data_IF_116568681598
#
_entry.id   IF_116568681598
#
_cell.length_a   1.000
_cell.length_b   1.000
_cell.length_c   1.000
_cell.angle_alpha   90.00
_cell.angle_beta   90.00
_cell.angle_gamma   90.00
#
_symmetry.space_group_name_H-M   'P 1'
#
loop_
_entity.id
_entity.type
_entity.pdbx_description
1 polymer ?
#
# COMPACT_ATOMS: atom_id res chain seq x y z
N UNK A 1 -4.34 -10.60 -14.06
CA UNK A 1 -5.70 -10.56 -13.21
C UNK A 1 -6.17 -9.33 -12.76
N UNK A 2 -6.95 -9.29 -12.95
CA UNK A 2 -7.26 -7.74 -12.61
C UNK A 2 -7.46 -7.57 -10.80
N UNK A 3 -6.65 -6.62 -10.26
CA UNK A 3 -6.29 -6.48 -9.09
C UNK A 3 -6.87 -4.82 -8.75
N UNK A 4 -7.36 -4.46 -8.09
CA UNK A 4 -8.26 -2.63 -7.55
C UNK A 4 -7.36 -2.74 -6.52
N UNK A 5 -6.52 -2.10 -6.94
CA UNK A 5 -5.50 -1.01 -5.92
C UNK A 5 -6.18 0.16 -5.12
N UNK A 6 -6.47 0.29 -3.79
CA UNK A 6 -6.41 1.44 -3.01
C UNK A 6 -5.11 2.12 -3.34
N UNK A 7 -5.14 3.60 -3.82
CA UNK A 7 -4.04 4.49 -3.86
C UNK A 7 -4.21 5.21 -2.29
N UNK A 8 -2.63 5.73 -2.06
CA UNK A 8 -2.55 6.53 -1.15
C UNK A 8 -1.63 7.71 -1.42
N UNK A 9 -2.05 8.79 -1.70
CA UNK A 9 -1.26 9.90 -2.03
C UNK A 9 -0.36 10.49 -0.76
N UNK A 10 -1.38 10.80 -0.13
CA UNK A 10 -0.93 11.59 1.35
C UNK A 10 -1.00 10.51 2.99
N UNK A 11 -0.40 11.01 3.52
CA UNK A 11 -0.54 10.65 4.79
C UNK A 11 -1.91 10.60 5.57
N UNK A 12 -2.91 11.55 5.20
CA UNK A 12 -4.25 11.97 5.34
C UNK A 12 -5.25 10.69 4.82
N UNK A 13 -4.90 10.45 3.39
CA UNK A 13 -5.55 9.35 2.85
C UNK A 13 -5.34 7.91 4.02
N UNK A 14 -4.49 7.58 4.55
CA UNK A 14 -4.39 6.97 5.22
C UNK A 14 -5.51 6.59 6.79
N UNK A 15 -5.69 7.50 6.72
CA UNK A 15 -7.06 7.48 7.95
C UNK A 15 -8.70 8.12 7.67
N UNK A 16 -8.62 7.79 6.09
CA UNK A 16 -9.48 7.56 5.37
C UNK A 16 -9.83 5.89 4.53
N UNK A 17 -9.00 5.06 5.34
CA UNK A 17 -9.13 3.92 4.81
C UNK A 17 -10.55 3.21 5.57
N UNK A 18 -11.52 2.46 5.24
CA UNK A 18 -12.52 1.92 5.76
C UNK A 18 -12.18 0.52 5.90
N UNK A 19 -10.75 0.01 6.33
CA UNK A 19 -10.48 -1.21 6.83
C UNK A 19 -10.47 -2.42 5.70
N UNK A 20 -11.72 -2.54 4.70
CA UNK A 20 -11.95 -3.51 3.61
C UNK A 20 -10.95 -3.37 2.81
N UNK A 21 -10.26 -2.58 2.45
CA UNK A 21 -9.66 -2.29 1.45
C UNK A 21 -8.54 -4.06 1.35
N UNK A 22 -8.39 -4.78 0.44
CA UNK A 22 -7.31 -5.52 0.49
C UNK A 22 -5.76 -5.35 -0.50
N UNK A 23 -6.41 -4.68 -1.30
CA UNK A 23 -4.60 -4.19 -2.01
C UNK A 23 -4.75 -2.48 -1.96
N UNK A 24 -3.20 -2.08 -1.75
CA UNK A 24 -2.98 -0.60 -1.28
C UNK A 24 -1.71 -0.96 -2.34
N UNK A 25 -1.92 0.92 -3.01
CA UNK A 25 -0.46 1.61 -3.81
C UNK A 25 -0.17 2.94 -2.76
N UNK A 26 1.15 2.84 -2.61
CA UNK A 26 1.63 3.70 -2.00
C UNK A 26 2.18 4.66 -3.34
N UNK A 27 1.95 6.07 -3.60
CA UNK A 27 2.09 7.23 -4.23
C UNK A 27 3.34 8.17 -3.58
N UNK A 28 3.48 7.88 -2.40
CA UNK A 28 4.64 8.43 -2.03
C UNK A 28 5.42 7.65 -1.10
N UNK A 29 6.61 7.91 -0.50
CA UNK A 29 7.83 7.23 0.47
C UNK A 29 6.82 6.84 1.70
N UNK A 30 6.06 5.84 2.18
CA UNK A 30 5.75 5.72 3.60
C UNK A 30 6.82 5.71 4.75
N UNK A 31 6.62 6.35 5.48
CA UNK A 31 7.60 5.67 6.73
C UNK A 31 6.89 4.00 7.29
N UNK A 32 7.86 4.38 8.35
CA UNK A 32 7.85 2.90 9.19
C UNK A 32 6.37 3.33 9.61
N UNK A 33 6.25 3.99 10.32
CA UNK A 33 4.51 4.68 11.16
C UNK A 33 3.38 4.33 10.20
N UNK A 34 3.78 4.92 9.01
CA UNK A 34 2.83 4.92 8.15
C UNK A 34 2.45 3.82 7.32
N UNK A 35 3.43 2.33 7.68
CA UNK A 35 2.90 1.25 7.15
C UNK A 35 2.14 0.70 8.85
N UNK A 36 3.07 0.75 9.80
CA UNK A 36 2.09 0.54 11.24
C UNK A 36 0.65 0.27 11.17
N UNK A 37 0.44 2.15 10.92
CA UNK A 37 -0.91 2.33 10.72
C UNK A 37 -1.40 1.48 9.84
N UNK A 38 -1.21 1.71 8.53
CA UNK A 38 -2.05 1.16 7.55
C UNK A 38 -2.78 -0.18 7.88
N UNK A 39 -1.17 -1.11 8.76
CA UNK A 39 -1.56 -2.38 9.12
C UNK A 39 -2.60 -2.51 9.91
N UNK A 40 -2.48 -1.53 10.92
CA UNK A 40 -3.17 -1.48 12.26
C UNK A 40 -4.70 -1.23 11.56
N UNK A 41 -5.23 -0.30 11.04
CA UNK A 41 -6.59 0.09 10.92
C UNK A 41 -7.09 -0.98 9.02
N UNK A 42 -6.42 -1.97 8.78
CA UNK A 42 -6.57 -2.59 7.55
C UNK A 42 -6.34 -3.65 7.86
N UNK A 43 -7.51 -4.71 8.71
CA UNK A 43 -7.20 -5.96 9.11
C UNK A 43 -7.13 -6.71 7.62
N UNK A 44 -7.54 -6.83 7.00
CA UNK A 44 -8.13 -7.15 5.58
C UNK A 44 -6.90 -7.16 4.34
N UNK A 45 -6.02 -6.60 4.92
CA UNK A 45 -4.56 -5.93 3.94
C UNK A 45 -3.96 -7.26 3.04
N UNK A 46 -3.80 -7.68 1.75
CA UNK A 46 -3.31 -8.84 1.86
C UNK A 46 -2.16 -8.39 0.85
N UNK A 47 -1.76 -7.44 -0.09
CA UNK A 47 -1.11 -6.73 -0.69
C UNK A 47 -0.81 -4.60 -0.64
N UNK A 48 0.69 -5.06 -0.63
CA UNK A 48 0.96 -3.60 -0.46
C UNK A 48 2.18 -3.55 -1.67
N UNK A 49 1.36 -2.49 -2.76
CA UNK A 49 2.40 -2.26 -4.15
C UNK A 49 3.42 -1.01 -3.53
N UNK A 50 4.54 -0.96 -4.00
CA UNK A 50 5.54 0.09 -3.88
C UNK A 50 6.82 -0.08 -4.59
N UNK A 51 6.97 1.32 -5.20
CA UNK A 51 7.86 1.49 -6.48
C UNK A 51 9.11 0.32 -5.87
N UNK A 52 10.26 0.05 -6.45
CA UNK A 52 11.39 -0.60 -6.06
C UNK A 52 12.44 0.45 -5.40
N UNK A 53 12.86 1.03 -5.51
CA UNK A 53 13.34 1.56 -4.79
C UNK A 53 12.97 2.25 -2.99
N UNK A 54 11.70 1.86 -2.79
CA UNK A 54 11.34 1.69 -1.61
C UNK A 54 11.41 0.31 -0.70
N UNK A 55 10.81 -0.73 -1.43
CA UNK A 55 10.52 -1.63 -1.09
C UNK A 55 12.24 -2.27 -0.54
N UNK A 56 13.22 -1.68 -0.62
CA UNK A 56 15.07 -2.02 -0.62
C UNK A 56 14.94 -0.94 0.69
N UNK A 57 14.81 0.00 0.79
CA UNK A 57 14.65 0.85 2.12
C UNK A 57 13.49 0.49 3.28
N UNK A 58 13.09 -0.58 2.89
CA UNK A 58 11.89 -0.69 3.92
C UNK A 58 13.21 -1.77 5.39
N UNK A 59 13.06 -1.36 6.23
CA UNK A 59 13.36 -2.21 7.85
C UNK A 59 13.13 -3.45 7.52
N UNK A 60 14.27 -4.33 8.07
CA UNK A 60 13.91 -6.10 8.45
C UNK A 60 12.57 -6.44 9.28
N UNK A 61 12.17 -5.28 10.46
CA UNK A 61 11.29 -5.14 11.64
C UNK A 61 10.23 -5.17 10.24
N UNK A 62 9.73 -4.37 9.73
CA UNK A 62 8.88 -3.93 8.63
C UNK A 62 8.45 -4.79 8.15
N UNK A 63 9.49 -5.69 7.09
CA UNK A 63 9.65 -7.06 6.40
C UNK A 63 8.80 -8.07 6.59
N UNK A 64 9.62 -8.14 8.35
CA UNK A 64 9.38 -9.66 9.14
C UNK A 64 7.30 -9.32 9.50
N UNK A 65 7.20 -8.22 10.20
CA UNK A 65 5.87 -7.67 10.20
C UNK A 65 4.56 -8.24 9.24
N UNK A 66 5.24 -7.15 7.70
CA UNK A 66 4.07 -7.96 7.10
C UNK A 66 4.03 -8.93 6.65
N UNK A 67 5.26 -10.13 6.78
CA UNK A 67 5.44 -11.69 6.32
C UNK A 67 4.66 -12.05 7.39
N UNK A 68 4.53 -11.74 8.99
CA UNK A 68 3.87 -12.51 10.10
C UNK A 68 1.87 -11.97 9.60
N UNK A 69 2.00 -11.27 9.05
CA UNK A 69 0.40 -10.61 8.80
C UNK A 69 -0.22 -11.38 7.42
N UNK A 70 1.02 -12.19 6.86
CA UNK A 70 0.93 -12.71 5.33
C UNK A 70 0.52 -11.82 4.41
N UNK A 71 0.98 -10.29 4.70
CA UNK A 71 0.75 -9.58 3.53
C UNK A 71 1.94 -9.53 2.58
N UNK A 72 1.98 -9.21 1.49
CA UNK A 72 2.71 -9.47 0.28
C UNK A 72 3.07 -8.10 -0.06
N UNK A 73 4.39 -7.72 -0.27
CA UNK A 73 4.97 -6.90 -0.89
C UNK A 73 5.03 -7.41 -2.32
N UNK A 74 4.60 -5.76 -3.36
CA UNK A 74 4.44 -6.24 -4.64
C UNK A 74 4.93 -4.74 -5.01
N UNK A 75 6.12 -5.23 -6.23
CA UNK A 75 6.62 -4.00 -6.87
C UNK A 75 5.76 -3.59 -7.56
N UNK A 76 5.94 -2.13 -7.99
CA UNK A 76 5.02 -1.69 -9.20
C UNK A 76 5.16 -0.47 -8.68
N UNK A 77 4.88 0.32 -9.65
CA UNK A 77 4.49 2.03 -10.05
C UNK A 77 3.10 2.21 -10.67
N UNK A 78 2.28 3.07 -10.65
CA UNK A 78 1.24 3.75 -10.99
C UNK A 78 1.09 5.11 -11.80
N UNK A 79 2.05 5.12 -12.94
CA UNK A 79 2.29 6.28 -13.61
C UNK A 79 1.21 6.67 -14.20
N UNK A 80 0.75 8.41 -13.68
CA UNK A 80 0.05 9.14 -14.38
C UNK A 80 -1.66 9.50 -13.98
N UNK A 81 -2.18 8.18 -12.98
CA UNK A 81 -3.08 8.24 -12.56
C UNK A 81 -3.35 9.48 -11.08
N UNK A 82 -4.48 9.86 -11.80
CA UNK A 82 -4.89 11.48 -10.56
C UNK A 82 -5.96 11.04 -9.16
N UNK A 83 -5.04 11.10 -8.66
CA UNK A 83 -5.55 10.45 -7.04
C UNK A 83 -7.18 12.01 -6.59
N UNK A 84 -6.57 12.80 -7.01
CA UNK A 84 -7.87 13.50 -7.09
C UNK A 84 -9.46 13.14 -7.92
N UNK A 85 -9.39 12.14 -8.71
CA UNK A 85 -10.22 11.96 -9.60
C UNK A 85 -10.38 10.41 -9.43
N UNK A 86 -9.96 9.77 -9.15
CA UNK A 86 -10.04 8.12 -8.39
C UNK A 86 -9.03 8.13 -7.86
N UNK A 87 -9.59 7.72 -7.02
CA UNK A 87 -8.76 6.53 -5.50
C UNK A 87 -8.54 5.03 -5.60
N UNK A 88 -8.67 4.33 -6.37
CA UNK A 88 -8.80 2.87 -7.55
C UNK A 88 -8.21 2.86 -8.26
N UNK A 89 -6.86 2.42 -8.48
CA UNK A 89 -6.38 1.59 -9.83
C UNK A 89 -6.81 0.72 -10.06
N UNK A 90 -6.94 -0.45 -11.26
CA UNK A 90 -6.33 -1.49 -11.54
C UNK A 90 -5.41 -1.73 -12.57
N UNK A 91 -5.16 -2.79 -11.79
CA UNK A 91 -3.67 -3.29 -12.73
C UNK A 91 -3.79 -4.83 -12.76
N UNK A 92 -3.34 -4.81 -14.22
CA UNK A 92 -3.14 -6.40 -14.57
C UNK A 92 -1.65 -7.30 -13.44
N UNK A 93 -2.16 -7.73 -12.53
CA UNK A 93 -1.11 -8.24 -11.67
C UNK A 93 -0.91 -10.12 -12.22
#
# INVERSE_FOLDING_TARGET
MKVVFRIIGSEEDLNDLDGKEENVHFCFRPSEKNIFELIQNTPKLKRIQLPSSYQKTLSGTTKMLLKTRNIKLIVGDIWGHRTDIDRFAEIDV
#
